data_IF_999304367672
#
_entry.id   IF_999304367672
#
_cell.length_a   1.000
_cell.length_b   1.000
_cell.length_c   1.000
_cell.angle_alpha   90.00
_cell.angle_beta   90.00
_cell.angle_gamma   90.00
#
_symmetry.space_group_name_H-M   'P 1'
#
loop_
_entity.id
_entity.type
_entity.pdbx_description
1 polymer ?
#
# COMPACT_ATOMS: atom_id res chain seq x y z
N UNK A 1 -2.99 4.24 23.19
CA UNK A 1 -4.02 4.16 22.40
C UNK A 1 -4.82 3.01 23.32
N UNK A 2 -5.96 3.06 23.83
CA UNK A 2 -7.16 2.68 24.44
C UNK A 2 -7.91 1.79 23.25
N UNK A 3 -8.37 0.83 24.06
CA UNK A 3 -9.26 -0.15 22.70
C UNK A 3 -10.65 0.49 22.02
N UNK A 4 -10.72 1.88 22.82
CA UNK A 4 -12.48 2.35 22.73
C UNK A 4 -11.31 3.34 21.52
N UNK A 5 -10.50 4.31 21.68
CA UNK A 5 -9.35 5.03 20.76
C UNK A 5 -9.50 4.23 19.38
N UNK A 6 -8.75 3.20 19.15
CA UNK A 6 -8.71 2.21 18.07
C UNK A 6 -9.59 2.28 17.34
N UNK A 7 -10.95 1.65 18.28
CA UNK A 7 -12.10 1.35 17.23
C UNK A 7 -12.70 2.90 16.99
N UNK A 8 -12.68 3.46 17.49
CA UNK A 8 -12.94 5.49 16.98
C UNK A 8 -12.27 5.28 15.32
N UNK A 9 -10.66 5.16 15.74
CA UNK A 9 -9.97 5.82 14.62
C UNK A 9 -10.72 4.45 13.09
N UNK A 10 -10.44 3.26 13.85
CA UNK A 10 -10.76 2.75 12.60
C UNK A 10 -12.25 2.86 11.46
N UNK A 11 -13.12 3.46 12.76
CA UNK A 11 -14.40 3.68 11.99
C UNK A 11 -14.20 4.84 11.11
N UNK A 12 -13.52 5.68 11.48
CA UNK A 12 -13.50 6.83 10.67
C UNK A 12 -12.80 6.69 9.67
N UNK A 13 -11.48 5.87 9.52
CA UNK A 13 -10.76 5.11 8.19
C UNK A 13 -11.83 4.43 7.47
N UNK A 14 -12.39 3.93 7.74
CA UNK A 14 -13.60 3.05 6.95
C UNK A 14 -14.29 3.76 6.24
N UNK A 15 -15.11 4.84 7.35
CA UNK A 15 -15.76 6.19 6.22
C UNK A 15 -14.59 6.73 5.36
N UNK A 16 -13.88 7.21 5.40
CA UNK A 16 -12.74 7.83 4.50
C UNK A 16 -12.83 6.74 3.66
N UNK A 17 -12.72 5.13 3.60
CA UNK A 17 -12.68 4.21 2.35
C UNK A 17 -13.43 4.27 1.51
N UNK A 18 -15.12 4.46 2.37
CA UNK A 18 -16.39 4.35 1.75
C UNK A 18 -16.16 5.47 0.91
N UNK A 19 -16.11 6.68 1.47
CA UNK A 19 -16.38 7.74 0.62
C UNK A 19 -15.81 7.79 -0.30
N UNK A 20 -13.96 7.86 -0.39
CA UNK A 20 -13.31 7.51 -1.52
C UNK A 20 -13.66 7.00 -2.65
N UNK A 21 -14.34 5.50 -2.24
CA UNK A 21 -14.68 4.52 -3.59
C UNK A 21 -16.06 4.63 -3.78
N UNK A 22 -16.91 5.47 -3.24
CA UNK A 22 -18.02 6.09 -3.98
C UNK A 22 -17.74 7.37 -4.89
N UNK A 23 -16.55 8.11 -4.55
CA UNK A 23 -16.19 8.97 -5.36
C UNK A 23 -15.08 8.26 -6.67
N UNK A 24 -15.02 7.09 -6.17
CA UNK A 24 -14.24 6.54 -7.85
C UNK A 24 -15.39 5.76 -8.42
N UNK A 25 -16.48 5.24 -8.29
CA UNK A 25 -17.79 4.54 -8.92
C UNK A 25 -18.57 5.81 -8.62
N UNK A 26 -18.37 7.07 -8.66
CA UNK A 26 -19.05 8.19 -9.28
C UNK A 26 -18.46 8.92 -10.95
N UNK A 27 -16.99 8.39 -11.13
CA UNK A 27 -16.42 9.13 -11.50
C UNK A 27 -15.57 10.96 -10.89
N UNK A 28 -15.83 11.12 -10.10
CA UNK A 28 -15.79 12.05 -9.12
C UNK A 28 -13.93 12.09 -8.37
N UNK A 29 -13.37 11.43 -9.01
CA UNK A 29 -12.19 11.72 -8.19
C UNK A 29 -11.21 12.96 -8.71
N UNK A 30 -11.63 13.58 -9.44
CA UNK A 30 -11.01 15.02 -9.63
C UNK A 30 -10.99 15.95 -8.60
N UNK A 31 -12.11 15.60 -8.07
CA UNK A 31 -13.02 16.88 -7.25
C UNK A 31 -12.31 16.35 -6.00
N UNK A 32 -11.94 15.50 -4.92
CA UNK A 32 -10.81 14.87 -3.93
C UNK A 32 -9.55 15.60 -3.51
N UNK A 33 -9.15 15.68 -2.38
CA UNK A 33 -8.00 16.42 -1.87
C UNK A 33 -6.99 15.50 -2.64
N UNK A 34 -6.09 16.04 -2.79
CA UNK A 34 -4.84 15.57 -4.14
C UNK A 34 -4.34 14.13 -2.49
N UNK A 35 -4.61 13.87 -1.45
CA UNK A 35 -4.08 12.94 -0.69
C UNK A 35 -5.15 11.66 -0.80
N UNK A 36 -6.34 12.02 -0.76
CA UNK A 36 -7.13 11.16 -1.09
C UNK A 36 -7.37 10.91 -2.80
N UNK A 37 -6.93 11.36 -3.61
CA UNK A 37 -6.99 11.27 -4.94
C UNK A 37 -5.56 9.92 -5.07
N UNK A 38 -4.43 10.16 -4.46
CA UNK A 38 -3.74 8.88 -4.01
C UNK A 38 -4.26 7.54 -4.13
N UNK A 39 -5.14 7.72 -2.99
CA UNK A 39 -5.95 6.26 -2.40
C UNK A 39 -7.20 6.01 -3.49
N UNK A 40 -7.78 7.13 -4.15
CA UNK A 40 -8.84 6.16 -5.40
C UNK A 40 -8.27 6.22 -6.57
N UNK A 41 -7.04 5.98 -6.74
CA UNK A 41 -6.42 5.69 -8.07
C UNK A 41 -5.74 4.14 -7.89
N UNK A 42 -5.50 3.88 -6.49
CA UNK A 42 -5.14 3.00 -6.18
C UNK A 42 -6.38 1.77 -5.85
N UNK A 43 -7.42 2.44 -5.40
CA UNK A 43 -8.95 1.53 -4.95
C UNK A 43 -9.11 1.35 -7.05
N UNK A 44 -9.11 2.22 -7.75
CA UNK A 44 -9.74 2.25 -9.04
C UNK A 44 -8.36 0.41 -9.91
N UNK A 45 -7.15 0.74 -9.22
CA UNK A 45 -6.36 -0.10 -9.83
C UNK A 45 -6.73 -2.00 -9.10
N UNK A 46 -7.86 -2.02 -8.28
CA UNK A 46 -7.57 -3.16 -7.36
C UNK A 46 -8.86 -3.11 -7.16
N UNK A 47 -10.33 -2.77 -7.54
CA UNK A 47 -11.95 -2.54 -7.38
C UNK A 47 -12.00 -4.13 -7.90
N UNK A 48 -11.41 -4.68 -8.93
CA UNK A 48 -11.54 -5.76 -9.54
C UNK A 48 -11.26 -7.12 -9.12
N UNK A 49 -10.19 -6.80 -7.88
CA UNK A 49 -10.07 -8.05 -6.87
C UNK A 49 -11.59 -8.48 -5.79
N UNK A 50 -11.74 -9.11 -5.81
CA UNK A 50 -13.36 -9.94 -4.87
C UNK A 50 -13.13 -8.99 -4.08
N UNK A 51 -12.31 -9.17 -2.95
CA UNK A 51 -11.90 -9.49 -1.28
C UNK A 51 -11.62 -7.97 -1.31
N UNK A 52 -11.04 -7.17 -2.13
CA UNK A 52 -10.66 -5.42 -2.19
C UNK A 52 -12.01 -5.24 -2.54
N UNK A 53 -12.97 -5.50 -3.60
CA UNK A 53 -14.13 -4.97 -3.49
C UNK A 53 -15.34 -5.37 -2.53
N UNK A 54 -15.00 -6.26 -1.71
CA UNK A 54 -15.71 -6.37 -0.42
C UNK A 54 -15.36 -5.63 0.67
N UNK A 55 -14.05 -5.65 0.51
CA UNK A 55 -13.57 -4.71 1.98
C UNK A 55 -14.32 -3.16 1.76
N UNK A 56 -13.89 -2.39 0.53
CA UNK A 56 -14.51 -1.26 0.04
C UNK A 56 -15.75 -1.11 0.12
N UNK A 57 -17.04 -2.34 -0.59
CA UNK A 57 -18.04 -1.97 -0.73
C UNK A 57 -19.19 -1.78 0.87
N UNK A 58 -18.17 -2.76 1.65
CA UNK A 58 -19.11 -3.03 2.99
C UNK A 58 -18.58 -1.93 4.28
N UNK A 59 -17.14 -1.10 3.67
CA UNK A 59 -16.43 -0.88 4.88
C UNK A 59 -17.58 0.13 5.68
N UNK A 60 -18.68 1.30 5.60
CA UNK A 60 -19.16 1.51 6.54
C UNK A 60 -19.67 0.51 7.38
N UNK A 61 -19.92 -0.42 7.10
CA UNK A 61 -21.40 -1.66 7.87
C UNK A 61 -20.35 -2.00 9.01
N UNK A 62 -19.18 -2.67 8.77
CA UNK A 62 -17.99 -3.03 9.52
C UNK A 62 -18.16 -2.48 11.18
N UNK A 63 -18.46 -1.80 11.44
CA UNK A 63 -18.24 -0.74 12.52
C UNK A 63 -16.57 -0.60 13.60
N UNK A 64 -15.22 -0.50 12.75
CA UNK A 64 -14.45 -0.44 12.73
C UNK A 64 -13.74 -2.36 13.05
N UNK A 65 -14.34 -3.08 12.61
CA UNK A 65 -13.95 -4.43 12.58
C UNK A 65 -13.08 -4.70 11.27
N UNK A 66 -11.46 -4.71 11.63
CA UNK A 66 -10.95 -5.69 10.60
C UNK A 66 -11.43 -5.92 9.47
N UNK A 67 -11.48 -6.25 8.24
CA UNK A 67 -12.00 -6.82 7.16
C UNK A 67 -10.11 -7.78 6.73
N UNK A 68 -10.20 -8.60 7.14
CA UNK A 68 -8.82 -9.45 7.18
C UNK A 68 -9.36 -10.54 6.25
N UNK A 69 -8.80 -11.83 5.46
CA UNK A 69 -8.46 -12.93 4.75
C UNK A 69 -7.96 -13.35 5.08
N UNK A 70 -7.52 -14.79 5.05
CA UNK A 70 -6.79 -15.80 5.46
C UNK A 70 -5.93 -16.22 4.13
N UNK A 71 -4.88 -16.38 4.09
CA UNK A 71 -3.91 -16.67 2.89
C UNK A 71 -3.19 -17.20 2.62
N UNK A 72 -2.59 -18.78 2.77
CA UNK A 72 -1.15 -19.47 3.22
C UNK A 72 -0.74 -19.42 4.60
N UNK A 73 -2.00 -19.42 5.50
CA UNK A 73 -1.95 -19.03 6.62
C UNK A 73 -1.15 -17.56 7.16
N UNK A 74 -1.74 -16.94 6.50
CA UNK A 74 -1.21 -15.72 7.06
C UNK A 74 -2.61 -15.05 6.74
N UNK A 75 -2.92 -13.69 8.07
CA UNK A 75 -3.58 -13.33 7.98
C UNK A 75 -3.47 -11.75 6.92
N UNK A 76 -3.88 -11.21 6.09
CA UNK A 76 -3.86 -10.29 5.17
C UNK A 76 -5.26 -9.18 5.00
N UNK A 77 -4.72 -7.88 5.38
CA UNK A 77 -5.96 -6.72 5.17
C UNK A 77 -5.85 -6.66 3.56
N UNK A 78 -6.81 -6.51 3.03
CA UNK A 78 -7.38 -6.03 1.48
C UNK A 78 -7.12 -4.46 1.30
N UNK A 79 -7.63 -3.63 2.85
CA UNK A 79 -7.55 -2.48 2.53
C UNK A 79 -6.11 -1.84 2.85
N UNK A 80 -5.47 -2.55 3.39
CA UNK A 80 -3.45 -2.74 4.08
C UNK A 80 -2.75 -2.14 2.67
N UNK A 81 -3.61 -3.57 1.59
CA UNK A 81 -2.96 -3.23 0.45
C UNK A 81 -2.94 -1.95 -0.58
N UNK A 82 -4.65 -1.75 -0.28
CA UNK A 82 -4.96 -0.52 -1.53
C UNK A 82 -3.61 0.50 -0.74
N UNK A 83 -4.31 0.99 0.44
CA UNK A 83 -3.45 1.86 1.43
C UNK A 83 -1.99 2.08 1.15
N UNK A 84 -1.19 1.10 1.02
CA UNK A 84 0.33 0.54 1.01
C UNK A 84 0.51 1.06 -0.62
N UNK A 85 -0.36 0.54 -1.75
CA UNK A 85 -0.14 1.48 -3.00
C UNK A 85 -0.55 2.66 -3.14
N UNK A 86 -1.13 3.35 -2.21
CA UNK A 86 -1.71 4.86 -2.35
C UNK A 86 -0.29 5.49 -1.81
N UNK A 87 0.39 5.06 -0.13
CA UNK A 87 1.41 5.58 0.04
C UNK A 87 2.42 5.38 -1.14
N UNK A 88 2.68 4.37 -2.10
CA UNK A 88 4.14 4.36 -3.01
C UNK A 88 3.88 4.84 -4.23
N UNK A 89 2.29 5.29 -4.35
CA UNK A 89 2.42 6.47 -5.46
C UNK A 89 2.52 7.55 -5.25
N UNK A 90 2.58 7.97 -3.73
CA UNK A 90 2.72 9.40 -3.07
C UNK A 90 4.50 9.50 -2.90
N UNK A 91 4.82 7.79 -2.80
CA UNK A 91 6.43 8.31 -2.21
C UNK A 91 7.53 8.47 -3.99
N UNK A 92 6.12 7.64 -5.15
CA UNK A 92 6.90 8.12 -6.61
C UNK A 92 7.08 9.30 -6.96
N UNK A 93 5.90 10.20 -6.72
CA UNK A 93 5.42 11.61 -6.92
C UNK A 93 6.25 12.26 -6.34
N UNK A 94 7.26 12.40 -4.99
CA UNK A 94 7.31 13.09 -3.89
C UNK A 94 8.98 12.69 -3.54
N UNK A 95 9.39 11.42 -3.61
CA UNK A 95 11.02 11.00 -3.60
C UNK A 95 11.62 10.38 -4.56
N UNK A 96 12.60 11.49 -5.34
CA UNK A 96 13.22 11.17 -6.43
C UNK A 96 13.92 10.02 -6.40
N UNK A 97 14.35 9.46 -5.21
CA UNK A 97 15.13 8.14 -5.33
C UNK A 97 14.16 7.14 -5.47
N UNK A 98 12.97 7.27 -4.99
CA UNK A 98 11.97 6.53 -4.82
C UNK A 98 11.68 6.20 -6.48
N UNK A 99 10.85 7.30 -7.39
CA UNK A 99 11.04 7.08 -8.15
C UNK A 99 11.99 6.83 -9.38
N UNK A 100 13.58 7.11 -9.02
CA UNK A 100 14.32 6.98 -10.39
C UNK A 100 14.66 5.02 -9.43
N UNK A 101 13.89 4.54 -8.55
CA UNK A 101 14.30 3.17 -8.51
C UNK A 101 12.89 2.37 -9.35
N UNK A 102 12.13 2.97 -9.14
CA UNK A 102 10.54 2.61 -9.78
C UNK A 102 10.71 2.67 -11.50
N UNK A 103 11.27 3.85 -11.74
CA UNK A 103 11.84 3.96 -13.58
C UNK A 103 12.84 2.81 -13.77
N UNK A 104 13.53 2.89 -13.35
CA UNK A 104 14.78 1.71 -13.59
C UNK A 104 14.39 0.28 -13.71
N UNK A 105 13.51 -0.47 -12.76
CA UNK A 105 12.42 -1.63 -12.35
C UNK A 105 11.87 -1.50 -13.93
N UNK A 106 10.71 -0.46 -14.50
CA UNK A 106 10.41 -0.40 -15.56
C UNK A 106 11.03 -0.88 -16.64
N UNK A 107 12.01 0.28 -16.60
CA UNK A 107 12.60 0.64 -17.93
C UNK A 107 13.93 -0.80 -18.29
N UNK A 108 13.96 -1.91 -16.98
CA UNK A 108 13.86 -3.16 -17.25
C UNK A 108 13.17 -4.13 -17.69
N UNK A 109 11.97 -3.78 -17.71
CA UNK A 109 11.04 -4.76 -18.33
C UNK A 109 10.10 -5.37 -16.93
N UNK A 110 10.24 -4.68 -15.84
CA UNK A 110 9.48 -5.28 -14.40
C UNK A 110 8.08 -4.64 -15.34
N UNK A 111 7.08 -5.14 -14.88
CA UNK A 111 5.60 -4.47 -15.27
C UNK A 111 5.05 -3.50 -14.25
N UNK A 112 4.94 -2.25 -14.75
CA UNK A 112 4.36 -0.90 -13.19
C UNK A 112 4.01 -1.58 -12.07
N UNK A 113 3.13 -2.33 -12.24
CA UNK A 113 1.96 -2.48 -10.85
C UNK A 113 3.34 -3.56 -10.20
N UNK A 114 3.99 -4.57 -10.64
CA UNK A 114 4.79 -5.56 -10.13
C UNK A 114 5.61 -4.12 -9.36
N UNK A 115 6.12 -3.79 -10.23
CA UNK A 115 7.25 -2.61 -9.32
C UNK A 115 6.55 -2.03 -7.93
N UNK A 116 5.12 -1.26 -7.97
CA UNK A 116 4.64 -0.76 -6.97
C UNK A 116 4.55 -1.96 -5.48
N UNK A 117 4.33 -3.06 -6.09
CA UNK A 117 4.76 -4.18 -4.92
C UNK A 117 5.69 -4.50 -3.98
N UNK A 118 7.01 -4.43 -5.64
CA UNK A 118 8.34 -4.33 -4.51
C UNK A 118 8.64 -3.39 -3.94
N UNK A 119 8.10 -2.22 -4.07
CA UNK A 119 8.32 -0.88 -3.60
C UNK A 119 7.11 -1.18 -2.09
N UNK A 120 6.08 -1.22 -2.10
CA UNK A 120 5.18 -1.26 -1.19
C UNK A 120 5.97 -2.68 -0.33
N UNK A 121 6.07 -3.71 -0.62
CA UNK A 121 6.77 -4.84 0.17
C UNK A 121 8.19 -3.85 1.11
N UNK A 122 8.87 -3.23 0.68
CA UNK A 122 10.01 -2.35 1.16
C UNK A 122 9.36 -1.15 2.09
N UNK A 123 8.17 -0.51 1.72
CA UNK A 123 7.35 0.50 2.54
C UNK A 123 7.19 -0.63 3.71
N UNK A 124 6.56 -1.53 3.44
CA UNK A 124 5.37 -2.45 4.78
C UNK A 124 6.78 -2.63 5.88
N UNK A 125 7.82 -2.98 5.11
CA UNK A 125 9.15 -3.72 6.08
C UNK A 125 9.05 -2.48 7.21
N UNK A 126 9.38 -1.41 6.56
CA UNK A 126 9.86 0.08 6.73
C UNK A 126 8.73 0.32 8.47
N UNK A 127 7.49 0.16 8.05
CA UNK A 127 6.46 0.56 8.47
C UNK A 127 6.49 -0.75 9.48
N UNK A 128 6.56 -1.59 9.85
CA UNK A 128 6.44 -2.95 10.75
C UNK A 128 7.87 -2.63 11.53
N UNK A 129 9.00 -2.21 10.98
CA UNK A 129 10.15 -2.07 12.05
C UNK A 129 9.98 -0.76 12.99
N UNK A 130 8.98 0.37 12.30
CA UNK A 130 8.98 1.65 12.87
C UNK A 130 7.39 1.33 14.15
N UNK A 131 6.57 0.43 13.85
CA UNK A 131 5.75 -0.07 14.41
C UNK A 131 5.97 -0.53 15.72
N UNK A 132 6.95 -1.53 15.75
CA UNK A 132 8.16 -2.37 17.23
C UNK A 132 8.94 -1.35 17.95
N UNK A 133 8.97 -0.01 17.54
CA UNK A 133 9.45 1.29 18.69
C UNK A 133 8.34 2.03 19.01
N UNK A 134 8.80 2.69 19.01
CA UNK A 134 8.03 3.87 20.18
C UNK A 134 6.54 4.41 19.42
N UNK A 135 6.74 4.06 17.72
CA UNK A 135 6.02 4.14 16.89
C UNK A 135 5.74 5.56 16.38
N UNK A 136 6.70 6.50 17.17
CA UNK A 136 6.52 8.17 16.59
C UNK A 136 7.71 8.48 16.12
N UNK A 137 8.94 7.55 15.93
CA UNK A 137 9.82 8.22 15.32
C UNK A 137 10.77 6.77 14.47
N UNK A 138 10.78 6.76 12.73
CA UNK A 138 11.08 6.06 12.29
C UNK A 138 12.44 5.64 12.91
N UNK A 139 12.92 3.94 13.09
CA UNK A 139 14.01 3.80 13.33
C UNK A 139 15.22 3.66 12.56
N UNK A 140 16.52 5.02 13.08
CA UNK A 140 17.54 5.00 12.08
C UNK A 140 17.82 3.90 11.66
N UNK A 141 17.98 2.80 11.83
CA UNK A 141 18.79 1.32 10.82
C UNK A 141 17.11 0.93 10.05
N UNK A 142 16.03 1.21 10.38
CA UNK A 142 15.02 0.72 9.66
C UNK A 142 15.02 1.61 8.52
N UNK A 143 15.20 3.04 8.49
CA UNK A 143 15.29 3.81 7.67
C UNK A 143 16.46 3.80 6.72
N UNK A 144 18.04 3.22 7.32
CA UNK A 144 18.96 2.99 6.89
C UNK A 144 18.97 1.52 5.38
N UNK A 145 18.01 0.53 6.14
CA UNK A 145 18.05 -0.34 5.21
C UNK A 145 16.82 -0.45 4.09
N UNK A 146 15.69 0.85 4.52
CA UNK A 146 14.87 1.38 3.19
C UNK A 146 15.79 1.64 2.48
N UNK A 147 16.30 2.72 2.60
CA UNK A 147 17.30 3.42 1.50
C UNK A 147 18.33 3.16 0.88
N UNK A 148 18.70 1.85 1.77
CA UNK A 148 20.14 0.82 1.31
C UNK A 148 19.05 0.26 -0.08
N UNK A 149 18.02 -0.36 0.44
CA UNK A 149 16.99 -1.40 -0.73
C UNK A 149 16.64 -0.54 -1.91
N UNK A 150 16.11 0.74 -1.85
CA UNK A 150 16.13 1.50 -3.12
C UNK A 150 17.02 1.87 -3.87
N UNK A 151 18.54 2.03 -2.83
CA UNK A 151 19.26 2.51 -3.87
C UNK A 151 20.22 0.85 -4.74
N UNK A 152 19.95 -0.24 -4.41
CA UNK A 152 20.28 -1.23 -4.70
C UNK A 152 19.15 -2.11 -5.76
N UNK A 153 17.56 -1.27 -5.63
CA UNK A 153 16.96 -1.42 -6.98
C UNK A 153 17.66 -0.57 -7.84
N UNK A 154 18.11 0.93 -7.83
CA UNK A 154 18.48 1.53 -8.70
C UNK A 154 20.02 0.76 -9.71
N UNK A 155 20.47 0.08 -8.96
CA UNK A 155 22.28 -0.33 -9.30
C UNK A 155 22.20 -1.86 -9.56
N UNK A 156 21.52 -2.26 -8.66
CA UNK A 156 21.85 -4.09 -9.00
C UNK A 156 20.43 -4.92 -9.73
N UNK A 157 20.67 -4.97 -10.85
CA UNK A 157 19.64 -6.02 -12.07
C UNK A 157 19.32 -7.35 -11.09
N UNK A 158 20.59 -7.97 -10.47
CA UNK A 158 20.04 -9.36 -10.02
C UNK A 158 19.50 -8.71 -8.60
N UNK A 159 19.52 -8.24 -8.29
CA UNK A 159 18.93 -7.59 -6.35
C UNK A 159 17.48 -7.40 -7.12
N UNK A 160 17.08 -6.59 -8.29
CA UNK A 160 15.58 -6.32 -8.66
C UNK A 160 15.28 -7.32 -9.45
N UNK A 161 15.46 -8.25 -9.95
CA UNK A 161 15.27 -9.33 -10.41
C UNK A 161 14.35 -10.74 -9.24
N UNK A 162 15.09 -10.24 -8.16
CA UNK A 162 15.35 -11.63 -7.02
C UNK A 162 13.66 -10.59 -6.31
N UNK A 163 13.67 -9.27 -6.12
CA UNK A 163 12.73 -8.78 -5.36
C UNK A 163 11.42 -8.39 -6.30
N UNK A 164 11.71 -8.84 -8.01
CA UNK A 164 10.32 -8.65 -8.74
C UNK A 164 9.44 -10.09 -8.55
N UNK A 165 10.99 -11.13 -8.48
CA UNK A 165 10.29 -12.99 -8.52
C UNK A 165 9.54 -12.77 -7.33
N UNK A 166 9.60 -12.44 -6.15
CA UNK A 166 9.27 -12.48 -4.81
C UNK A 166 8.29 -11.69 -4.43
N UNK A 167 7.91 -10.55 -4.93
CA UNK A 167 6.94 -9.32 -4.45
C UNK A 167 6.04 -9.18 -5.84
N UNK A 168 6.42 -9.23 -6.88
CA UNK A 168 6.19 -8.55 -7.87
C UNK A 168 4.67 -9.12 -8.52
N UNK A 169 4.20 -10.46 -8.20
CA UNK A 169 2.73 -10.91 -8.09
C UNK A 169 2.32 -11.18 -6.37
N UNK A 170 1.78 -10.60 -6.30
CA UNK A 170 0.89 -10.49 -4.75
C UNK A 170 -0.91 -10.25 -4.95
N UNK A 171 -1.24 -10.62 -5.69
CA UNK A 171 -2.75 -10.60 -5.97
C UNK A 171 -3.71 -11.91 -5.56
N UNK A 172 -2.59 -12.94 -5.35
CA UNK A 172 -3.30 -14.07 -5.12
C UNK A 172 -4.19 -13.89 -4.03
N UNK A 173 -4.07 -13.29 -3.02
CA UNK A 173 -4.43 -13.28 -1.59
C UNK A 173 -6.07 -12.60 -1.82
N UNK A 174 -6.45 -11.97 -3.08
CA UNK A 174 -7.45 -10.49 -3.36
C UNK A 174 -8.58 -11.42 -4.11
N UNK A 175 -8.09 -12.37 -5.24
CA UNK A 175 -9.25 -12.89 -5.94
C UNK A 175 -10.13 -13.44 -5.53
#
# INVERSE_FOLDING_TARGET
MDGDELTKLRKLMDQLHKLTYEAVKAGAVAELPNEEQLLARAMQEHMHLKHIHNALEFADVREGVPYEVEFEGNVVSPLAHVVVHAAVKGQIEQVPEVRNAFEKMVATGTPAHHAEHVLGALLAELMWETSRGSGAVVPAKAKAHYDGAIQKLCRDSAFRRKMTKRFGDSHAAFE
#
